data_IF_156062844832
#
_entry.id   IF_156062844832
#
_cell.length_a   1.000
_cell.length_b   1.000
_cell.length_c   1.000
_cell.angle_alpha   90.00
_cell.angle_beta   90.00
_cell.angle_gamma   90.00
#
_symmetry.space_group_name_H-M   'P 1'
#
loop_
_entity.id
_entity.type
_entity.pdbx_description
1 polymer ?
#
# COMPACT_ATOMS: atom_id res chain seq x y z
N UNK A 1 -6.26 33.31 -67.08
CA UNK A 1 -6.72 32.18 -66.25
C UNK A 1 -6.21 31.31 -65.54
N UNK A 2 -5.30 31.31 -64.75
CA UNK A 2 -4.21 29.94 -63.67
C UNK A 2 -4.84 30.62 -62.32
N UNK A 3 -5.90 29.67 -61.74
CA UNK A 3 -6.06 29.98 -60.14
C UNK A 3 -5.15 29.24 -59.22
N UNK A 4 -4.32 30.17 -58.80
CA UNK A 4 -3.97 29.14 -57.45
C UNK A 4 -4.47 28.31 -56.62
N UNK A 5 -3.77 27.48 -56.55
CA UNK A 5 -4.41 26.49 -54.74
C UNK A 5 -3.24 26.27 -54.45
N UNK A 6 -3.46 26.81 -52.75
CA UNK A 6 -2.64 26.56 -51.88
C UNK A 6 -3.07 24.85 -51.18
N UNK A 7 -1.68 24.47 -50.97
CA UNK A 7 -1.99 22.82 -49.92
C UNK A 7 -2.53 23.32 -48.66
N UNK A 8 -3.59 23.05 -48.43
CA UNK A 8 -4.58 23.38 -47.05
C UNK A 8 -3.53 21.74 -46.56
N UNK A 9 -2.94 22.21 -45.49
CA UNK A 9 -2.03 21.67 -44.35
C UNK A 9 -3.32 21.47 -43.21
N UNK A 10 -3.25 19.74 -43.21
CA UNK A 10 -4.36 19.33 -42.22
C UNK A 10 -4.10 19.69 -41.29
N UNK A 11 -5.39 19.73 -40.53
CA UNK A 11 -5.31 20.66 -38.57
C UNK A 11 -4.70 19.50 -37.82
N UNK A 12 -3.59 18.99 -37.30
CA UNK A 12 -3.70 18.54 -36.02
C UNK A 12 -4.15 18.57 -35.02
N UNK A 13 -5.24 18.18 -35.11
CA UNK A 13 -5.99 18.40 -33.84
C UNK A 13 -7.04 16.90 -33.60
N UNK A 14 -6.12 15.78 -34.14
CA UNK A 14 -6.78 14.77 -33.83
C UNK A 14 -6.03 13.37 -33.27
N UNK A 15 -5.64 14.37 -31.68
CA UNK A 15 -5.42 13.88 -30.12
C UNK A 15 -6.53 14.70 -29.26
N UNK A 16 -7.61 13.77 -29.55
CA UNK A 16 -8.49 14.18 -28.51
C UNK A 16 -8.09 13.84 -27.10
N UNK A 17 -7.78 15.49 -26.38
CA UNK A 17 -7.78 14.96 -24.64
C UNK A 17 -8.12 14.26 -24.00
N UNK A 18 -7.86 12.64 -23.67
CA UNK A 18 -8.46 11.91 -22.35
C UNK A 18 -7.34 12.19 -21.55
N UNK A 19 -6.78 13.21 -21.03
CA UNK A 19 -6.08 13.70 -19.73
C UNK A 19 -7.08 14.30 -18.87
N UNK A 20 -8.15 13.91 -19.14
CA UNK A 20 -9.20 13.60 -17.65
C UNK A 20 -8.90 12.50 -17.14
N UNK A 21 -7.70 12.70 -16.03
CA UNK A 21 -6.91 12.36 -15.02
C UNK A 21 -8.34 11.65 -14.45
N UNK A 22 -9.24 10.46 -14.50
CA UNK A 22 -9.83 9.95 -13.30
C UNK A 22 -9.30 9.83 -12.19
N UNK A 23 -9.96 10.69 -10.97
CA UNK A 23 -9.74 10.87 -9.83
C UNK A 23 -9.28 9.39 -9.26
N UNK A 24 -8.35 8.81 -9.69
CA UNK A 24 -7.70 7.62 -8.65
C UNK A 24 -7.60 8.31 -7.13
N UNK A 25 -9.15 7.45 -6.81
CA UNK A 25 -9.17 7.29 -5.07
C UNK A 25 -8.55 8.03 -4.02
N UNK A 26 -8.29 9.55 -3.90
CA UNK A 26 -7.64 10.13 -2.94
C UNK A 26 -7.93 10.13 -1.11
N UNK A 27 -7.08 9.10 -0.93
CA UNK A 27 -7.63 8.69 0.71
C UNK A 27 -7.84 10.45 1.40
N UNK A 28 -7.44 11.63 0.99
CA UNK A 28 -7.72 13.18 1.77
C UNK A 28 -9.23 13.20 1.09
N UNK A 29 -9.26 12.58 0.21
CA UNK A 29 -11.09 13.21 -0.46
C UNK A 29 -12.48 12.51 0.32
N UNK A 30 -11.53 10.80 1.10
CA UNK A 30 -12.45 9.91 0.83
C UNK A 30 -13.31 9.40 2.63
N UNK A 31 -12.55 10.67 3.34
CA UNK A 31 -12.31 10.56 5.00
C UNK A 31 -11.66 9.72 5.77
N UNK A 32 -11.83 9.60 7.02
CA UNK A 32 -11.38 9.26 8.50
C UNK A 32 -12.20 7.79 8.60
N UNK A 33 -11.98 6.92 8.91
CA UNK A 33 -12.85 5.85 9.46
C UNK A 33 -12.56 4.33 8.25
N UNK A 34 -12.21 4.46 8.04
CA UNK A 34 -11.93 3.25 6.72
C UNK A 34 -11.49 2.11 7.69
N UNK A 35 -11.36 0.89 7.07
CA UNK A 35 -10.83 -0.36 6.93
C UNK A 35 -10.17 -1.02 6.03
N UNK A 36 -8.79 -1.66 6.25
CA UNK A 36 -8.41 -2.01 4.78
C UNK A 36 -7.18 -2.94 5.10
N UNK A 37 -6.55 -2.83 4.00
CA UNK A 37 -4.76 -2.90 4.26
C UNK A 37 -3.90 -1.84 3.82
N UNK A 38 -2.79 -1.83 4.08
CA UNK A 38 -1.32 -1.13 4.01
C UNK A 38 -0.94 -1.79 3.81
N UNK A 39 -0.29 -1.64 2.57
CA UNK A 39 0.49 -2.35 1.56
C UNK A 39 2.00 -1.25 1.23
N UNK A 40 3.30 -2.47 1.11
CA UNK A 40 4.47 -1.47 0.77
C UNK A 40 5.21 -2.44 -0.33
N UNK A 41 5.84 -1.57 -1.01
CA UNK A 41 6.16 -2.38 -1.71
C UNK A 41 7.02 -1.45 -2.48
N UNK A 42 8.28 -2.00 -3.44
CA UNK A 42 9.42 -1.32 -4.16
C UNK A 42 9.76 -1.24 -5.03
N UNK A 43 9.47 -2.19 -6.07
CA UNK A 43 9.53 -1.69 -7.58
C UNK A 43 8.36 -1.41 -8.22
N UNK A 44 7.75 -1.78 -8.75
CA UNK A 44 6.40 -1.81 -9.26
C UNK A 44 4.81 -1.68 -8.69
N UNK A 45 4.15 -0.71 -8.85
CA UNK A 45 2.87 -0.35 -7.65
C UNK A 45 1.76 -1.68 -8.31
N UNK A 46 2.10 -1.22 -9.94
CA UNK A 46 1.02 -2.60 -11.11
C UNK A 46 1.05 -3.79 -9.97
N UNK A 47 2.50 -4.44 -10.48
CA UNK A 47 2.36 -5.74 -10.40
C UNK A 47 2.29 -5.91 -9.08
N UNK A 48 2.67 -5.06 -7.85
CA UNK A 48 2.34 -4.79 -6.32
C UNK A 48 0.70 -5.09 -5.96
N UNK A 49 0.09 -3.99 -6.99
CA UNK A 49 -1.42 -3.98 -6.67
C UNK A 49 -2.31 -5.37 -7.07
N UNK A 50 -1.68 -5.67 -8.74
CA UNK A 50 -2.02 -7.00 -8.85
C UNK A 50 -1.81 -8.38 -7.55
N UNK A 51 -0.50 -8.85 -7.69
CA UNK A 51 -0.39 -9.75 -6.39
C UNK A 51 -1.06 -9.57 -5.05
N UNK A 52 -1.47 -8.25 -4.75
CA UNK A 52 -2.29 -8.06 -3.76
C UNK A 52 -3.51 -7.97 -3.76
N UNK A 53 -4.16 -8.08 -5.16
CA UNK A 53 -5.48 -8.48 -4.93
C UNK A 53 -5.98 -9.73 -5.01
N UNK A 54 -5.04 -10.40 -5.83
CA UNK A 54 -5.13 -11.83 -6.23
C UNK A 54 -4.63 -13.02 -4.83
N UNK A 55 -3.81 -12.07 -3.85
CA UNK A 55 -3.49 -12.75 -2.86
C UNK A 55 -4.94 -12.46 -1.61
N UNK A 56 -5.28 -11.03 -1.91
CA UNK A 56 -6.77 -10.89 -1.07
C UNK A 56 -7.95 -11.88 -1.49
N UNK A 57 -7.83 -11.72 -2.49
CA UNK A 57 -9.04 -12.52 -3.27
C UNK A 57 -9.31 -13.46 -2.97
N UNK A 58 -7.77 -14.60 -3.22
CA UNK A 58 -7.72 -15.83 -2.85
C UNK A 58 -8.32 -16.27 -1.14
N UNK A 59 -7.66 -15.74 -0.33
CA UNK A 59 -7.83 -16.12 0.58
C UNK A 59 -9.40 -15.46 1.79
N UNK A 60 -9.96 -14.11 1.12
CA UNK A 60 -11.28 -14.19 1.01
C UNK A 60 -12.27 -15.10 0.78
N UNK A 61 -11.85 -15.67 -0.27
CA UNK A 61 -12.82 -16.67 -0.99
C UNK A 61 -13.09 -18.04 0.06
N UNK A 62 -11.83 -18.22 0.60
CA UNK A 62 -11.68 -19.32 1.46
C UNK A 62 -12.16 -19.11 2.54
N UNK A 63 -12.55 -18.01 3.32
CA UNK A 63 -13.18 -17.48 4.34
C UNK A 63 -14.47 -16.88 4.06
N UNK A 64 -14.97 -16.14 3.40
CA UNK A 64 -16.21 -15.55 2.88
C UNK A 64 -17.29 -16.11 2.05
N UNK A 65 -16.32 -17.24 1.38
CA UNK A 65 -16.77 -17.75 -0.33
C UNK A 65 -16.46 -16.62 -1.48
N UNK A 66 -16.80 -17.11 -2.38
CA UNK A 66 -16.16 -16.44 -3.91
C UNK A 66 -17.29 -14.93 -3.80
N UNK A 67 -16.54 -13.99 -4.13
CA UNK A 67 -17.52 -12.80 -4.37
C UNK A 67 -18.47 -13.32 -5.49
N UNK A 68 -19.82 -12.47 -5.15
CA UNK A 68 -20.80 -12.88 -5.99
C UNK A 68 -20.83 -11.52 -6.96
N UNK A 69 -19.67 -11.52 -8.21
CA UNK A 69 -20.15 -10.65 -9.39
C UNK A 69 -20.14 -12.00 -10.08
N UNK A 70 -21.78 -11.84 -10.65
CA UNK A 70 -21.80 -12.36 -11.80
C UNK A 70 -20.77 -11.95 -12.83
N UNK A 71 -20.08 -12.99 -13.50
CA UNK A 71 -19.13 -13.06 -14.44
C UNK A 71 -17.26 -12.84 -14.14
N UNK A 72 -16.34 -13.75 -14.74
CA UNK A 72 -15.37 -13.24 -14.56
C UNK A 72 -14.68 -11.69 -15.15
N UNK A 73 -14.58 -11.00 -14.72
CA UNK A 73 -14.30 -9.74 -14.69
C UNK A 73 -13.04 -9.89 -13.98
N UNK A 74 -12.04 -10.28 -14.33
CA UNK A 74 -10.33 -9.39 -14.45
C UNK A 74 -10.18 -8.07 -14.93
N UNK A 75 -10.67 -7.01 -14.49
CA UNK A 75 -10.66 -5.79 -15.13
C UNK A 75 -9.24 -4.89 -15.07
N UNK A 76 -9.17 -5.72 -16.65
CA UNK A 76 -7.91 -4.54 -17.10
C UNK A 76 -7.88 -3.19 -17.36
N UNK A 77 -9.00 -2.29 -17.53
CA UNK A 77 -9.09 -1.28 -17.45
C UNK A 77 -8.70 -0.19 -16.44
N UNK A 78 -8.77 -0.71 -15.17
CA UNK A 78 -8.55 0.03 -14.04
C UNK A 78 -6.93 0.61 -14.21
N UNK A 79 -6.28 -0.60 -15.13
CA UNK A 79 -4.56 0.47 -15.08
C UNK A 79 -4.22 0.48 -17.10
N UNK A 80 -4.84 1.14 -17.50
CA UNK A 80 -3.87 1.96 -18.42
C UNK A 80 -3.66 1.00 -19.84
N UNK A 81 -4.35 -0.06 -20.47
CA UNK A 81 -3.73 -1.22 -20.74
C UNK A 81 -4.71 -1.48 -21.78
N UNK A 82 -5.58 -0.49 -22.50
CA UNK A 82 -6.46 -0.61 -24.03
C UNK A 82 -5.02 -1.33 -25.00
N UNK A 83 -5.34 -2.56 -25.85
CA UNK A 83 -4.48 -2.62 -26.90
C UNK A 83 -5.36 -2.14 -27.93
N UNK A 84 -4.56 -1.35 -28.98
CA UNK A 84 -5.12 -0.33 -29.63
C UNK A 84 -5.69 -1.85 -30.75
N UNK A 85 -6.95 -1.75 -30.83
CA UNK A 85 -7.70 -2.16 -32.02
C UNK A 85 -8.00 -1.34 -33.31
N UNK A 86 -7.23 -1.22 -34.14
CA UNK A 86 -7.69 -0.55 -35.99
C UNK A 86 -9.07 -0.93 -35.94
N UNK A 87 -9.94 0.00 -36.08
CA UNK A 87 -11.16 -0.07 -36.48
C UNK A 87 -10.62 -0.51 -38.17
N UNK A 88 -11.40 -1.45 -38.93
CA UNK A 88 -11.21 -1.33 -40.52
C UNK A 88 -13.18 -1.73 -40.49
N UNK A 89 -12.99 0.03 -41.26
CA UNK A 89 -14.57 0.69 -41.42
C UNK A 89 -15.33 -0.61 -42.70
N UNK A 90 -16.46 -1.30 -42.02
CA UNK A 90 -17.05 -1.85 -43.16
C UNK A 90 -17.62 -3.10 -42.42
N UNK A 91 -19.38 -3.67 -42.06
CA UNK A 91 -20.72 -4.38 -42.22
C UNK A 91 -20.99 -4.30 -40.79
N UNK A 92 -22.37 -4.63 -41.18
CA UNK A 92 -23.20 -4.54 -40.04
C UNK A 92 -23.63 -3.42 -38.56
N UNK A 93 -24.57 -2.93 -38.40
CA UNK A 93 -25.21 -2.59 -36.98
C UNK A 93 -25.71 -3.01 -35.91
N UNK A 94 -25.95 -4.52 -36.27
CA UNK A 94 -26.03 -5.78 -35.43
C UNK A 94 -25.02 -5.82 -34.42
N UNK A 95 -23.39 -5.70 -34.74
CA UNK A 95 -22.58 -5.95 -34.00
C UNK A 95 -22.30 -4.42 -32.59
N UNK A 96 -22.47 -3.47 -33.61
CA UNK A 96 -22.14 -2.23 -32.58
C UNK A 96 -23.30 -2.28 -31.69
N UNK A 97 -24.37 -2.55 -31.67
CA UNK A 97 -25.51 -2.70 -30.57
C UNK A 97 -24.95 -4.08 -29.51
N UNK A 98 -24.72 -4.96 -30.11
CA UNK A 98 -24.21 -6.09 -28.86
C UNK A 98 -23.20 -5.79 -27.87
N UNK A 99 -22.18 -4.51 -28.91
CA UNK A 99 -20.76 -4.43 -28.53
C UNK A 99 -21.20 -2.98 -27.08
N UNK A 100 -22.44 -2.39 -27.22
CA UNK A 100 -22.96 -1.28 -26.92
C UNK A 100 -23.43 -2.24 -25.41
N UNK A 101 -23.97 -3.42 -25.42
CA UNK A 101 -24.54 -3.91 -24.20
C UNK A 101 -23.26 -4.70 -23.08
N UNK A 102 -22.05 -4.89 -24.00
CA UNK A 102 -20.90 -5.71 -23.42
C UNK A 102 -20.56 -4.62 -22.41
N UNK A 103 -20.71 -3.22 -23.60
CA UNK A 103 -20.03 -2.03 -22.76
C UNK A 103 -20.55 -1.31 -21.30
N UNK A 104 -21.92 -1.38 -21.26
CA UNK A 104 -22.70 -1.16 -20.55
C UNK A 104 -22.73 -2.16 -19.11
N UNK A 105 -22.59 -3.44 -19.21
CA UNK A 105 -22.30 -4.83 -18.45
C UNK A 105 -21.15 -4.82 -17.82
N UNK A 106 -20.05 -4.51 -18.85
CA UNK A 106 -19.03 -3.75 -17.79
C UNK A 106 -18.93 -2.47 -17.31
N UNK A 107 -19.34 -1.38 -17.40
CA UNK A 107 -19.74 -0.51 -16.78
C UNK A 107 -20.50 -0.43 -15.69
N UNK A 108 -21.29 -1.48 -15.55
CA UNK A 108 -22.35 -1.68 -14.23
C UNK A 108 -21.96 -2.74 -13.36
N UNK A 109 -21.08 -3.65 -13.64
CA UNK A 109 -19.97 -4.57 -13.13
C UNK A 109 -18.92 -3.64 -12.12
N UNK A 110 -18.27 -2.33 -13.15
CA UNK A 110 -17.46 -1.60 -12.39
C UNK A 110 -17.87 -0.78 -11.59
N UNK A 111 -19.45 -0.36 -10.90
CA UNK A 111 -19.76 0.21 -9.95
C UNK A 111 -20.47 -0.84 -9.03
N UNK A 112 -20.46 -2.19 -9.29
CA UNK A 112 -20.68 -3.40 -7.67
C UNK A 112 -19.85 -2.70 -6.86
N UNK A 113 -20.35 -2.62 -5.51
CA UNK A 113 -19.25 -2.63 -4.54
C UNK A 113 -18.20 -3.77 -3.95
N UNK A 114 -16.90 -3.58 -4.63
CA UNK A 114 -16.33 -4.67 -5.23
C UNK A 114 -15.09 -4.86 -3.27
N UNK A 115 -15.34 -5.91 -3.40
CA UNK A 115 -14.30 -6.42 -1.42
C UNK A 115 -13.62 -5.20 -0.79
N UNK A 116 -12.69 -5.25 -2.14
CA UNK A 116 -11.28 -4.72 -2.20
C UNK A 116 -10.84 -3.28 -3.22
N UNK A 117 -10.71 -2.40 -2.68
CA UNK A 117 -10.57 -0.88 -3.18
C UNK A 117 -9.49 -0.56 -3.13
N UNK A 118 -8.29 -0.08 -4.24
CA UNK A 118 -7.38 0.76 -4.14
C UNK A 118 -7.88 1.80 -4.17
N UNK A 119 -6.42 2.56 -3.15
CA UNK A 119 -6.70 3.58 -2.43
C UNK A 119 -5.25 4.71 -2.87
N UNK A 120 -5.09 6.00 -3.21
CA UNK A 120 -3.62 6.09 -3.06
C UNK A 120 -3.42 6.88 -1.85
N UNK A 121 -2.23 6.53 -1.39
CA UNK A 121 -2.11 7.42 -0.26
C UNK A 121 -0.76 8.81 -0.54
N UNK A 122 -0.46 8.47 -1.86
CA UNK A 122 0.51 9.47 -2.14
C UNK A 122 1.92 9.93 -1.59
N UNK A 123 2.29 8.24 -1.21
CA UNK A 123 3.49 8.02 -0.30
C UNK A 123 3.81 7.05 -1.72
N UNK A 124 5.26 7.35 -2.07
CA UNK A 124 6.11 6.16 -3.17
C UNK A 124 6.18 4.96 -2.17
N UNK A 125 6.19 3.75 -2.49
CA UNK A 125 5.83 2.80 -2.66
C UNK A 125 5.21 2.29 -1.60
N UNK A 126 3.92 2.81 -1.16
CA UNK A 126 3.13 2.48 -0.38
C UNK A 126 1.49 2.66 -1.18
N UNK A 127 0.84 1.95 -0.71
CA UNK A 127 -1.14 2.06 -1.09
C UNK A 127 -1.76 1.14 -0.16
N UNK A 128 -3.19 2.03 0.07
CA UNK A 128 -4.08 1.62 0.37
C UNK A 128 -5.19 0.85 -0.26
N UNK A 129 -5.71 0.07 0.67
CA UNK A 129 -6.90 -0.79 -0.16
C UNK A 129 -7.86 -0.89 0.94
N UNK A 130 -8.94 -0.19 0.63
CA UNK A 130 -9.60 -0.16 1.31
C UNK A 130 -10.67 -1.68 1.45
N UNK A 131 -11.43 -1.59 2.64
CA UNK A 131 -12.25 -3.17 2.53
C UNK A 131 -13.55 -2.95 2.80
N UNK A 132 -14.72 -3.97 2.16
CA UNK A 132 -15.92 -3.84 3.05
C UNK A 132 -15.97 -5.23 4.00
N UNK A 133 -15.38 -5.95 3.88
CA UNK A 133 -15.11 -7.04 5.23
C UNK A 133 -14.63 -6.54 6.28
N UNK A 134 -15.47 -7.18 7.25
CA UNK A 134 -15.74 -6.77 8.90
C UNK A 134 -13.92 -6.71 9.55
N UNK A 135 -13.86 -7.78 9.20
CA UNK A 135 -12.18 -8.42 10.28
C UNK A 135 -11.08 -8.10 9.13
N UNK A 136 -10.78 -7.14 9.15
CA UNK A 136 -9.61 -7.17 7.79
C UNK A 136 -7.97 -8.04 8.37
N UNK A 137 -7.87 -8.09 10.19
CA UNK A 137 -7.28 -9.02 10.48
C UNK A 137 -6.75 -10.38 10.76
N UNK A 138 -8.43 -11.09 10.63
CA UNK A 138 -8.68 -12.12 10.42
C UNK A 138 -7.82 -12.68 8.96
N UNK A 139 -7.99 -11.97 8.04
CA UNK A 139 -7.61 -12.24 6.37
C UNK A 139 -6.31 -12.29 6.51
N UNK A 140 -5.50 -11.03 7.64
CA UNK A 140 -4.07 -10.96 7.44
C UNK A 140 -3.68 -12.42 7.96
N UNK A 141 -3.90 -12.91 9.31
CA UNK A 141 -3.27 -13.97 10.11
C UNK A 141 -3.77 -15.06 9.34
N UNK A 142 -4.99 -15.85 8.73
CA UNK A 142 -4.92 -16.39 7.67
C UNK A 142 -3.72 -16.23 6.65
N UNK A 143 -4.05 -15.60 5.78
CA UNK A 143 -2.30 -15.34 5.14
C UNK A 143 -1.04 -15.36 5.86
N UNK A 144 -1.00 -14.82 6.86
CA UNK A 144 0.54 -15.35 7.01
C UNK A 144 0.62 -16.35 7.97
N UNK A 145 -0.03 -17.05 9.17
CA UNK A 145 -0.22 -18.58 9.00
C UNK A 145 0.14 -19.34 7.80
N UNK A 146 -0.34 -19.11 6.82
CA UNK A 146 -0.41 -20.22 5.50
C UNK A 146 0.55 -20.17 4.75
N UNK A 147 1.27 -19.02 4.75
CA UNK A 147 2.68 -18.90 4.22
C UNK A 147 3.60 -19.11 5.50
N UNK A 148 3.58 -19.12 6.82
CA UNK A 148 4.33 -19.78 7.58
C UNK A 148 4.75 -20.95 7.37
N UNK A 149 3.56 -22.02 7.40
CA UNK A 149 3.11 -23.09 7.38
C UNK A 149 3.95 -23.71 5.83
N UNK A 150 3.05 -23.30 4.57
CA UNK A 150 3.54 -24.12 3.31
C UNK A 150 5.18 -23.51 2.97
N UNK A 151 5.68 -22.83 3.97
CA UNK A 151 7.34 -21.92 3.26
C UNK A 151 7.06 -21.44 1.55
N UNK A 152 6.09 -20.94 1.33
CA UNK A 152 6.00 -20.48 -0.32
C UNK A 152 5.69 -18.95 -0.26
N UNK A 153 6.85 -18.70 -0.90
CA UNK A 153 6.47 -17.05 -1.50
C UNK A 153 4.69 -16.80 -2.47
N UNK A 154 4.09 -16.16 -1.86
CA UNK A 154 3.00 -16.04 -2.86
C UNK A 154 2.95 -14.62 -3.71
N UNK A 155 3.66 -13.57 -2.92
CA UNK A 155 3.84 -12.37 -3.76
C UNK A 155 5.65 -12.23 -4.24
N UNK A 156 5.81 -11.59 -5.30
CA UNK A 156 6.78 -10.80 -5.89
C UNK A 156 7.71 -9.66 -5.73
N UNK A 157 5.87 -9.00 -5.87
CA UNK A 157 6.21 -7.68 -5.76
C UNK A 157 5.79 -6.64 -4.14
N UNK A 158 4.93 -7.10 -3.55
CA UNK A 158 3.87 -7.15 -2.54
C UNK A 158 5.02 -7.54 -0.99
N UNK A 159 5.64 -6.42 -0.49
CA UNK A 159 6.94 -6.42 0.46
C UNK A 159 6.24 -6.76 1.94
N UNK A 160 5.30 -5.78 2.16
CA UNK A 160 4.62 -5.90 3.27
C UNK A 160 3.07 -5.56 3.46
N UNK A 161 2.27 -6.53 4.26
CA UNK A 161 0.64 -5.89 4.48
C UNK A 161 0.10 -5.95 5.37
N UNK A 162 0.03 -5.00 5.73
CA UNK A 162 -0.96 -4.54 6.90
C UNK A 162 -2.32 -4.10 7.48
N UNK A 163 -2.70 -5.54 8.21
CA UNK A 163 -4.58 -4.94 8.43
C UNK A 163 -4.72 -3.92 9.27
N UNK A 164 -5.33 -3.05 8.74
CA UNK A 164 -5.98 -1.46 9.44
C UNK A 164 -7.09 -1.51 9.51
N UNK A 165 -7.40 -1.62 11.17
CA UNK A 165 -8.68 -1.75 11.53
C UNK A 165 -9.72 0.16 11.84
N UNK A 166 -8.48 1.06 11.60
CA UNK A 166 -9.55 2.19 11.15
C UNK A 166 -8.43 3.04 10.47
N UNK A 167 -8.90 3.60 10.01
CA UNK A 167 -7.86 5.09 9.46
C UNK A 167 -8.31 6.39 9.88
N UNK A 168 -7.28 7.31 10.48
CA UNK A 168 -8.09 8.68 10.68
C UNK A 168 -6.94 9.76 10.48
N UNK A 169 -7.53 11.17 10.95
CA UNK A 169 -6.42 11.90 10.59
C UNK A 169 -5.24 12.45 11.62
N UNK A 170 -4.16 12.56 10.68
CA UNK A 170 -2.83 12.68 11.66
C UNK A 170 -3.17 13.65 12.70
N UNK A 171 -3.70 13.69 13.78
CA UNK A 171 -4.11 14.48 14.98
C UNK A 171 -3.47 13.68 15.95
N UNK A 172 -2.83 13.78 17.31
CA UNK A 172 -2.75 12.83 18.69
C UNK A 172 -4.26 12.76 18.78
N UNK A 173 -5.18 13.81 19.09
CA UNK A 173 -6.29 13.17 19.81
C UNK A 173 -7.21 12.51 18.93
N UNK A 174 -7.37 12.58 17.23
CA UNK A 174 -7.96 11.60 16.54
C UNK A 174 -7.17 10.28 16.75
N UNK A 175 -5.69 10.01 16.76
CA UNK A 175 -5.45 9.08 16.88
C UNK A 175 -5.58 8.67 18.24
N UNK A 176 -6.22 8.97 19.50
CA UNK A 176 -5.88 8.28 20.68
C UNK A 176 -7.39 8.17 20.58
N UNK A 177 -8.70 8.74 20.06
CA UNK A 177 -9.80 8.25 19.79
C UNK A 177 -10.28 6.89 18.61
N UNK A 178 -9.60 6.71 18.08
CA UNK A 178 -9.24 5.77 16.76
C UNK A 178 -8.72 4.75 17.68
N UNK A 179 -7.31 4.39 18.19
CA UNK A 179 -6.94 3.29 18.96
C UNK A 179 -8.12 3.01 20.28
N UNK A 180 -8.92 4.28 21.00
CA UNK A 180 -9.32 3.49 21.83
C UNK A 180 -11.02 2.97 21.33
N UNK A 181 -11.14 3.52 20.00
CA UNK A 181 -12.29 2.86 19.37
C UNK A 181 -11.92 1.27 19.06
N UNK A 182 -10.85 1.10 18.71
CA UNK A 182 -10.33 0.00 17.89
C UNK A 182 -10.38 -0.77 19.52
N UNK A 183 -9.19 -0.63 20.20
CA UNK A 183 -9.19 -1.54 21.80
C UNK A 183 -10.93 -1.50 21.82
N UNK A 184 -11.74 -0.80 21.89
CA UNK A 184 -13.04 -1.73 22.62
C UNK A 184 -13.86 -2.55 21.79
N UNK A 185 -13.08 -3.18 20.34
CA UNK A 185 -13.65 -4.57 19.95
C UNK A 185 -12.92 -5.45 20.75
N UNK A 186 -11.99 -5.69 21.21
CA UNK A 186 -10.94 -6.39 21.73
C UNK A 186 -11.94 -6.70 23.78
N UNK A 187 -11.42 -8.18 23.95
CA UNK A 187 -12.18 -8.23 25.25
C UNK A 187 -11.08 -7.90 26.40
N UNK A 188 -11.29 -7.91 27.38
CA UNK A 188 -10.64 -7.56 28.71
C UNK A 188 -9.71 -8.62 29.49
N UNK A 189 -8.68 -8.89 28.63
CA UNK A 189 -7.83 -10.43 28.77
C UNK A 189 -6.36 -9.66 29.62
N UNK A 190 -5.45 -10.33 30.52
CA UNK A 190 -4.25 -10.10 30.37
C UNK A 190 -3.03 -10.61 28.93
N UNK A 191 -2.73 -9.05 28.51
CA UNK A 191 -1.96 -9.33 27.36
C UNK A 191 -0.95 -8.52 27.54
N UNK A 192 -0.04 -8.69 26.62
CA UNK A 192 1.40 -7.84 26.26
C UNK A 192 1.25 -7.19 25.18
N UNK A 193 1.75 -5.69 25.58
CA UNK A 193 1.44 -4.94 23.77
C UNK A 193 2.61 -4.17 23.45
N UNK A 194 2.62 -3.34 22.76
CA UNK A 194 3.93 -2.63 22.10
C UNK A 194 3.04 -1.22 21.26
N UNK A 195 3.42 -0.45 21.85
CA UNK A 195 2.81 0.96 20.77
C UNK A 195 4.19 1.05 19.67
N UNK A 196 4.10 1.29 18.62
CA UNK A 196 4.65 1.82 17.22
C UNK A 196 4.73 2.64 16.68
N UNK A 197 5.36 3.63 15.99
CA UNK A 197 4.80 4.36 15.37
C UNK A 197 6.16 4.24 14.15
N UNK A 198 5.75 4.63 12.82
CA UNK A 198 6.44 4.93 11.56
C UNK A 198 5.74 6.54 10.82
N UNK A 199 6.46 7.18 10.54
CA UNK A 199 6.26 8.34 10.42
C UNK A 199 6.94 9.18 8.73
N UNK A 200 5.77 9.32 7.97
CA UNK A 200 6.43 9.59 6.27
C UNK A 200 5.70 11.08 5.85
N UNK A 201 6.31 11.74 5.28
CA UNK A 201 6.17 13.44 4.99
C UNK A 201 5.13 14.19 6.23
N UNK A 202 5.24 13.91 7.35
CA UNK A 202 4.72 14.67 8.28
C UNK A 202 5.49 15.20 9.39
N UNK A 203 6.08 16.48 9.62
CA UNK A 203 6.64 16.63 10.44
C UNK A 203 6.23 16.99 12.30
N UNK A 204 4.82 17.04 12.62
CA UNK A 204 4.08 17.42 13.32
C UNK A 204 4.26 16.21 14.32
N UNK A 205 3.84 15.06 13.65
CA UNK A 205 4.14 13.80 14.57
C UNK A 205 5.25 13.06 15.20
N UNK A 206 6.18 13.53 13.72
CA UNK A 206 7.54 12.67 14.16
C UNK A 206 7.90 13.74 15.45
N UNK A 207 7.76 14.81 15.50
CA UNK A 207 8.26 14.90 16.86
C UNK A 207 7.55 14.91 18.35
N UNK A 208 6.39 14.57 18.02
CA UNK A 208 5.28 14.55 19.00
C UNK A 208 5.58 13.70 20.02
N UNK A 209 5.06 13.77 21.61
CA UNK A 209 5.05 12.86 22.11
C UNK A 209 4.19 11.64 22.35
N UNK A 210 3.83 11.15 20.25
CA UNK A 210 2.44 10.96 20.48
C UNK A 210 2.50 9.32 20.90
N UNK A 211 3.82 8.63 21.06
CA UNK A 211 3.23 7.05 22.09
C UNK A 211 3.41 7.25 23.03
N UNK A 212 3.73 7.99 24.00
CA UNK A 212 2.99 8.07 25.68
C UNK A 212 1.90 8.76 25.54
N UNK A 213 1.14 9.45 24.99
CA UNK A 213 -0.49 9.72 25.07
C UNK A 213 -0.96 8.87 24.42
N UNK A 214 -0.92 7.51 23.46
CA UNK A 214 -1.29 6.82 23.24
C UNK A 214 -1.28 5.51 23.87
N UNK A 215 0.10 4.96 24.52
CA UNK A 215 0.27 4.42 25.89
C UNK A 215 -0.68 4.56 27.05
N UNK A 216 -1.05 5.80 27.48
CA UNK A 216 -1.44 5.91 28.60
C UNK A 216 -2.99 6.08 28.24
N UNK A 217 -3.48 6.26 26.82
CA UNK A 217 -5.09 5.69 26.17
C UNK A 217 -5.09 4.42 26.41
N UNK A 218 -3.90 3.62 25.65
CA UNK A 218 -3.97 2.28 25.73
C UNK A 218 -4.51 1.51 27.40
N UNK A 219 -3.43 1.93 28.32
CA UNK A 219 -3.73 1.16 30.07
C UNK A 219 -5.17 2.16 30.53
N UNK A 220 -5.84 3.39 30.07
CA UNK A 220 -7.05 3.89 30.70
C UNK A 220 -8.18 2.96 30.01
N UNK A 221 -7.83 2.32 28.61
CA UNK A 221 -9.28 1.67 27.94
C UNK A 221 -8.99 0.12 28.42
N UNK A 222 -7.77 -0.36 28.57
CA UNK A 222 -7.46 -1.79 29.21
C UNK A 222 -6.22 -2.07 29.99
N UNK A 223 -6.88 -1.54 31.09
CA UNK A 223 -6.08 -1.61 32.35
C UNK A 223 -5.18 -2.52 32.25
N UNK A 224 -5.86 -3.93 32.26
CA UNK A 224 -4.69 -5.51 32.00
C UNK A 224 -3.82 -5.74 31.93
N UNK A 225 -3.42 -4.76 30.47
CA UNK A 225 -2.84 -4.64 29.53
C UNK A 225 -1.33 -4.06 29.51
N UNK A 226 -0.09 -4.78 29.57
CA UNK A 226 0.77 -4.99 30.75
C UNK A 226 1.90 -4.69 28.85
N UNK A 227 2.72 -3.38 29.58
CA UNK A 227 3.70 -2.87 28.27
C UNK A 227 4.85 -3.45 27.78
N UNK A 228 5.21 -4.38 26.99
CA UNK A 228 6.24 -5.14 26.56
C UNK A 228 7.12 -4.63 25.61
N UNK A 229 8.25 -4.47 25.44
CA UNK A 229 8.95 -4.08 24.56
C UNK A 229 9.89 -5.09 23.50
N UNK A 230 9.82 -5.88 24.06
CA UNK A 230 10.92 -7.66 23.47
C UNK A 230 10.12 -8.34 23.04
N UNK A 231 9.27 -8.78 23.64
CA UNK A 231 8.51 -10.06 22.77
C UNK A 231 7.08 -9.75 23.05
N UNK A 232 6.08 -8.18 22.74
CA UNK A 232 4.41 -8.21 22.85
C UNK A 232 4.24 -9.07 22.26
N UNK A 233 2.73 -9.36 22.82
CA UNK A 233 1.91 -10.19 21.91
C UNK A 233 1.06 -9.42 20.47
N UNK A 234 0.73 -8.32 21.03
CA UNK A 234 0.40 -7.54 19.92
C UNK A 234 1.34 -5.84 19.90
N UNK A 235 1.59 -6.08 18.51
CA UNK A 235 1.98 -4.65 18.43
C UNK A 235 0.45 -3.62 17.84
N UNK A 236 0.50 -2.50 18.54
CA UNK A 236 -0.08 -1.46 17.86
C UNK A 236 0.74 -0.44 16.76
N UNK A 237 0.41 -0.58 16.06
CA UNK A 237 0.98 0.47 14.61
C UNK A 237 0.37 1.68 14.23
N UNK A 238 0.86 2.61 14.53
CA UNK A 238 0.52 4.20 13.47
C UNK A 238 1.43 4.32 12.71
N UNK A 239 0.64 3.85 11.61
CA UNK A 239 1.65 4.34 10.18
C UNK A 239 0.85 5.55 9.95
N UNK A 240 1.61 6.42 9.82
CA UNK A 240 1.12 8.40 9.65
C UNK A 240 2.06 8.24 8.13
N UNK A 241 0.67 8.72 7.31
CA UNK A 241 1.46 9.02 5.91
C UNK A 241 0.73 10.05 5.40
N UNK A 242 1.82 11.54 5.44
CA UNK A 242 0.99 12.75 5.02
C UNK A 242 -0.04 13.50 6.15
N UNK A 243 -1.73 13.70 5.77
CA UNK A 243 -2.66 13.99 6.63
C UNK A 243 -3.28 12.45 7.35
N UNK A 244 -2.89 11.04 7.02
CA UNK A 244 -3.45 10.23 7.55
C UNK A 244 -2.61 9.13 8.57
N UNK A 245 -3.33 8.93 9.82
CA UNK A 245 -2.85 7.87 10.34
C UNK A 245 -3.81 6.44 10.21
N UNK A 246 -2.96 5.48 9.79
CA UNK A 246 -3.36 3.88 9.69
C UNK A 246 -3.17 3.26 10.71
N UNK A 247 -4.22 3.10 11.54
CA UNK A 247 -4.30 2.43 13.17
C UNK A 247 -4.32 0.64 12.60
N UNK A 248 -3.16 -0.14 13.07
CA UNK A 248 -2.95 -1.48 13.05
C UNK A 248 -2.76 -2.06 14.32
N UNK A 249 -3.56 -3.34 14.68
CA UNK A 249 -3.48 -4.61 15.22
C UNK A 249 -2.93 -5.72 15.14
N UNK A 250 -1.31 -5.66 15.16
CA UNK A 250 -0.85 -6.81 14.88
C UNK A 250 -0.24 -7.98 15.53
N UNK A 251 -1.08 -8.56 16.04
CA UNK A 251 -0.73 -10.00 16.61
C UNK A 251 0.38 -10.77 15.94
N UNK A 252 1.52 -11.96 16.81
CA UNK A 252 2.32 -12.23 16.21
C UNK A 252 3.36 -11.52 15.16
N UNK A 253 4.02 -10.23 15.76
CA UNK A 253 4.03 -9.35 14.84
C UNK A 253 5.84 -9.89 14.41
N UNK A 254 6.71 -10.22 15.68
CA UNK A 254 8.08 -10.82 15.28
C UNK A 254 7.75 -12.04 14.86
N UNK A 255 6.61 -13.27 14.59
CA UNK A 255 7.06 -14.52 14.15
C UNK A 255 6.57 -14.34 12.50
N UNK A 256 5.72 -13.07 12.13
CA UNK A 256 5.07 -12.92 10.77
C UNK A 256 6.22 -11.82 10.15
N UNK A 257 7.47 -11.94 11.45
CA UNK A 257 8.61 -10.97 10.53
C UNK A 257 8.57 -9.83 10.05
N UNK A 258 7.34 -8.89 11.14
CA UNK A 258 7.05 -7.55 10.88
C UNK A 258 5.93 -7.77 9.88
N UNK A 259 4.98 -8.39 9.80
CA UNK A 259 4.19 -8.80 8.05
C UNK A 259 4.90 -8.62 6.48
N UNK A 260 6.38 -9.35 6.47
CA UNK A 260 6.89 -8.90 5.66
C UNK A 260 6.63 -10.69 4.89
N UNK A 261 5.55 -10.53 3.26
CA UNK A 261 5.53 -11.23 3.03
C UNK A 261 6.94 -12.30 2.56
N UNK A 262 7.90 -11.82 1.49
CA UNK A 262 8.98 -12.45 1.33
C UNK A 262 9.73 -12.58 2.67
N UNK A 263 10.19 -12.17 3.86
CA UNK A 263 10.86 -12.67 4.38
C UNK A 263 9.90 -13.71 5.86
N UNK A 264 8.84 -13.97 6.00
CA UNK A 264 8.12 -15.18 6.39
C UNK A 264 8.00 -16.29 5.91
N UNK A 265 8.28 -16.24 4.52
CA UNK A 265 8.50 -17.70 3.68
C UNK A 265 10.23 -18.25 4.35
N UNK A 266 11.02 -17.52 4.44
CA UNK A 266 12.51 -17.74 4.30
C UNK A 266 13.21 -18.76 5.80
N UNK A 267 13.71 -19.91 5.14
CA UNK A 267 13.71 -20.60 6.36
C UNK A 267 14.90 -20.08 7.55
N UNK A 268 14.07 -19.94 8.93
CA UNK A 268 14.79 -19.63 10.11
C UNK A 268 16.06 -20.20 10.14
N UNK A 269 17.12 -19.57 9.60
CA UNK A 269 18.50 -20.91 9.94
C UNK A 269 18.27 -20.40 11.56
N UNK A 270 18.84 -21.89 12.76
CA UNK A 270 18.70 -21.86 14.03
C UNK A 270 19.93 -21.16 14.35
N UNK A 271 19.40 -19.63 15.02
CA UNK A 271 20.22 -18.54 15.54
C UNK A 271 20.65 -19.22 17.01
N UNK A 272 22.26 -19.07 17.28
CA UNK A 272 22.69 -19.49 18.48
C UNK A 272 21.70 -18.65 19.54
N UNK A 273 21.56 -19.36 20.85
CA UNK A 273 20.72 -18.35 21.90
C UNK A 273 21.35 -17.62 22.72
N UNK A 274 22.47 -16.65 21.81
CA UNK A 274 23.38 -15.25 22.82
C UNK A 274 23.50 -14.53 21.88
N UNK A 275 22.41 -13.96 22.80
CA UNK A 275 22.79 -11.41 22.36
C UNK A 275 21.78 -11.18 21.54
N UNK A 276 21.38 -11.28 20.26
CA UNK A 276 20.56 -10.55 19.76
C UNK A 276 19.14 -10.61 19.71
N UNK A 277 18.78 -11.40 20.07
CA UNK A 277 17.26 -11.08 19.72
C UNK A 277 16.46 -10.21 20.90
N UNK A 278 16.84 -9.30 21.31
CA UNK A 278 17.00 -8.34 21.72
C UNK A 278 17.11 -6.60 21.61
N UNK A 279 17.05 -6.77 20.16
CA UNK A 279 16.87 -5.53 19.46
C UNK A 279 16.02 -4.99 19.24
N UNK A 280 15.79 -3.48 19.75
CA UNK A 280 14.54 -2.96 19.97
C UNK A 280 13.34 -2.58 18.81
N UNK A 281 12.54 -3.37 18.82
CA UNK A 281 11.50 -3.25 17.60
C UNK A 281 10.94 -1.31 17.85
N UNK A 282 11.46 -0.94 18.94
CA UNK A 282 11.50 0.94 18.55
C UNK A 282 12.37 1.67 18.07
N UNK A 283 13.86 1.00 17.97
CA UNK A 283 15.18 1.44 16.90
C UNK A 283 14.76 1.41 15.65
N UNK A 284 14.35 0.61 15.28
CA UNK A 284 14.29 -0.29 14.24
C UNK A 284 12.97 0.79 12.90
N UNK A 285 11.91 0.31 13.65
CA UNK A 285 10.79 1.81 13.24
C UNK A 285 11.51 3.18 13.30
N UNK A 286 12.40 3.70 14.01
CA UNK A 286 12.76 5.46 13.51
C UNK A 286 13.59 5.09 12.35
N UNK A 287 14.54 4.08 11.49
CA UNK A 287 15.69 3.88 10.72
C UNK A 287 14.81 3.85 9.15
N UNK A 288 13.75 3.43 9.29
CA UNK A 288 12.93 3.14 7.82
C UNK A 288 12.12 4.33 7.32
N UNK A 289 12.46 5.38 8.32
CA UNK A 289 11.90 6.92 7.73
C UNK A 289 12.31 7.69 6.99
N UNK A 290 13.76 7.50 6.62
CA UNK A 290 14.70 8.14 5.99
C UNK A 290 14.56 8.04 4.36
N UNK A 291 13.97 9.02 3.93
CA UNK A 291 13.82 8.92 2.44
C UNK A 291 14.57 9.39 1.61
N UNK A 292 15.24 9.03 0.59
CA UNK A 292 16.42 8.98 0.08
C UNK A 292 15.99 10.22 -0.69
N UNK A 293 16.24 11.35 -0.65
CA UNK A 293 16.27 12.59 -1.46
C UNK A 293 16.87 12.26 -2.71
N UNK A 294 15.95 12.31 -3.88
CA UNK A 294 16.35 12.60 -5.41
C UNK A 294 16.71 14.02 -5.72
N UNK A 295 18.52 13.01 -5.90
CA UNK A 295 19.56 13.65 -6.72
C UNK A 295 19.67 13.09 -7.87
N UNK A 296 18.85 12.68 -9.21
CA UNK A 296 19.20 13.15 -10.70
C UNK A 296 19.02 14.41 -11.19
N UNK A 297 20.10 15.01 -11.55
CA UNK A 297 20.64 16.36 -11.79
C UNK A 297 21.91 16.11 -12.45
N UNK A 298 21.92 16.01 -13.86
CA UNK A 298 23.39 16.38 -14.67
C UNK A 298 24.51 15.77 -14.73
N UNK A 299 24.13 14.70 -15.47
CA UNK A 299 25.59 14.39 -16.64
C UNK A 299 25.60 15.00 -17.98
N UNK A 300 26.22 16.16 -17.61
CA UNK A 300 26.83 17.10 -19.18
C UNK A 300 28.13 16.74 -19.61
N UNK A 301 28.47 15.91 -20.26
CA UNK A 301 29.72 15.96 -20.56
C UNK A 301 30.96 16.81 -19.98
N UNK A 302 31.98 16.37 -20.61
CA UNK A 302 33.50 16.30 -20.72
C UNK A 302 33.67 15.20 -20.41
N UNK A 303 35.09 14.27 -21.64
CA UNK A 303 35.81 14.11 -22.18
C UNK A 303 37.09 14.48 -22.22
N UNK A 304 38.39 14.92 -21.85
CA UNK A 304 39.13 15.38 -21.86
C UNK A 304 40.06 14.69 -21.17
N UNK A 305 41.04 13.94 -21.95
CA UNK A 305 41.95 13.46 -21.57
C UNK A 305 42.98 14.25 -22.15
N UNK A 306 44.56 14.32 -20.99
CA UNK A 306 45.71 14.76 -20.66
C UNK A 306 46.28 14.94 -19.37
N UNK A 307 47.21 14.28 -19.06
CA UNK A 307 48.54 14.80 -18.54
C UNK A 307 49.02 14.61 -17.33
N UNK A 308 49.78 13.34 -16.81
CA UNK A 308 50.79 12.96 -16.01
C UNK A 308 52.04 14.23 -15.27
N UNK A 309 52.56 14.10 -14.41
CA UNK A 309 52.80 15.45 -13.94
C UNK A 309 53.28 15.84 -12.33
N UNK A 310 53.79 14.95 -12.01
CA UNK A 310 54.22 14.55 -10.75
C UNK A 310 54.95 15.91 -10.35
N UNK A 311 54.72 16.48 -9.30
CA UNK A 311 55.28 16.93 -8.33
C UNK A 311 56.20 16.73 -7.25
N UNK A 312 57.09 17.48 -7.72
CA UNK A 312 58.39 17.28 -6.38
C UNK A 312 59.33 18.44 -5.94
N UNK A 313 58.55 19.33 -4.95
CA UNK A 313 59.42 20.02 -4.21
C UNK A 313 60.86 19.50 -3.69
N UNK A 314 61.69 20.56 -3.72
CA UNK A 314 62.12 21.58 -2.49
C UNK A 314 62.47 20.80 -1.62
N UNK A 315 63.78 20.37 -1.39
CA UNK A 315 65.05 20.56 -0.42
C UNK A 315 66.02 19.54 -0.41
#
# INVERSE_FOLDING_TARGET
KMSSKEGKKRKKNYYCDMSKKRHKGCLDKVGAGMKGFLATFERSEFHATKDCYELLNEYADKLWGPEVSDVNGFDSSEYGLAPDVKKDEGIVKDVEDELADELKELKESSNLPRRFKKMSTEVAGNFFVSTTVDEPGRLTTSIFSDLKECQSQRSRFLLRLLPVQLTCKANTEAIQKAVKTVLSTYEDDDRTFLVAKKVRHNNDLSRASLLTDVVEAVRATKPKWIGELRQPELVIMLDVQKTICFVSILPNYLEFKKYNLLEVTKPTQPADVTSSAGANIAAENASEGRVADDANSKRDEANGCQGDGAAREAN
#
